data_IF_457538573490
#
_entry.id   IF_457538573490
#
_cell.length_a   1.000
_cell.length_b   1.000
_cell.length_c   1.000
_cell.angle_alpha   90.00
_cell.angle_beta   90.00
_cell.angle_gamma   90.00
#
_symmetry.space_group_name_H-M   'P 1'
#
loop_
_entity.id
_entity.type
_entity.pdbx_description
1 polymer ?
#
# COMPACT_ATOMS: atom_id res chain seq x y z
N UNK A 1 16.43 -4.04 -7.92
CA UNK A 1 15.07 -5.20 -7.76
C UNK A 1 15.06 -4.97 -5.91
N UNK A 2 13.61 -4.69 -5.64
CA UNK A 2 13.38 -4.58 -4.30
C UNK A 2 13.57 -5.70 -3.54
N UNK A 3 13.79 -5.52 -2.68
CA UNK A 3 13.80 -7.30 -1.17
C UNK A 3 12.19 -7.21 -0.51
N UNK A 4 11.56 -6.34 -0.41
CA UNK A 4 10.85 -6.35 -0.11
C UNK A 4 9.10 -6.18 -0.84
N UNK A 5 8.27 -6.52 -0.82
CA UNK A 5 6.68 -5.75 -1.23
C UNK A 5 6.18 -5.22 -0.35
N UNK A 6 5.32 -4.45 -0.01
CA UNK A 6 4.60 -4.58 0.83
C UNK A 6 3.45 -3.88 0.21
N UNK A 7 2.49 -4.87 0.73
CA UNK A 7 1.48 -4.55 0.56
C UNK A 7 -0.01 -4.32 1.40
N UNK A 8 -0.49 -3.25 0.58
CA UNK A 8 -1.62 -2.03 1.43
C UNK A 8 -2.45 -2.18 0.76
N UNK A 9 -4.03 -2.93 1.05
CA UNK A 9 -5.18 -3.32 0.82
C UNK A 9 -5.97 -2.29 1.44
N UNK A 10 -6.70 -1.49 0.52
CA UNK A 10 -7.06 0.09 0.63
C UNK A 10 -8.65 -0.55 0.32
N UNK A 11 -9.40 -0.14 1.54
CA UNK A 11 -11.14 0.07 1.35
C UNK A 11 -11.48 0.93 2.67
N UNK A 12 -11.84 2.12 2.23
CA UNK A 12 -12.86 3.35 2.93
C UNK A 12 -11.95 3.68 4.16
N UNK A 13 -10.97 3.82 3.91
CA UNK A 13 -9.44 3.93 4.95
C UNK A 13 -9.05 5.43 5.07
N UNK A 14 -9.98 6.28 4.23
CA UNK A 14 -9.60 7.62 4.23
C UNK A 14 -8.64 8.62 5.32
N UNK A 15 -9.14 8.32 6.55
CA UNK A 15 -8.73 9.09 7.99
C UNK A 15 -7.52 8.23 8.35
N UNK A 16 -6.73 7.46 7.74
CA UNK A 16 -6.05 6.32 8.05
C UNK A 16 -4.67 6.03 7.25
N UNK A 17 -5.03 6.24 5.66
CA UNK A 17 -4.35 5.88 4.81
C UNK A 17 -2.93 6.70 4.84
N UNK A 18 -3.15 8.11 4.76
CA UNK A 18 -1.80 9.07 4.86
C UNK A 18 -0.69 8.46 5.66
N UNK A 19 -1.50 8.66 7.51
CA UNK A 19 -0.26 8.28 8.41
C UNK A 19 0.54 6.46 7.88
N UNK A 20 -0.33 5.84 7.30
CA UNK A 20 0.12 4.29 7.22
C UNK A 20 1.14 4.58 6.26
N UNK A 21 0.75 5.14 5.03
CA UNK A 21 2.02 5.23 4.15
C UNK A 21 3.58 6.00 4.23
N UNK A 22 3.26 7.05 5.08
CA UNK A 22 3.96 7.92 5.38
C UNK A 22 4.96 6.39 6.37
N UNK A 23 4.61 5.87 7.50
CA UNK A 23 4.88 5.67 8.30
C UNK A 23 6.32 4.06 7.47
N UNK A 24 5.44 4.13 6.52
CA UNK A 24 6.28 2.54 5.27
C UNK A 24 7.68 3.65 4.93
N UNK A 25 7.24 5.00 3.87
CA UNK A 25 8.07 5.65 3.52
C UNK A 25 9.14 6.09 4.79
N UNK A 26 9.11 6.93 5.87
CA UNK A 26 9.33 7.22 6.64
C UNK A 26 10.91 6.21 7.17
N UNK A 27 10.43 4.80 7.00
CA UNK A 27 11.50 3.44 7.60
C UNK A 27 13.03 4.20 7.29
N UNK A 28 13.97 4.07 8.11
CA UNK A 28 14.99 4.74 8.33
C UNK A 28 16.16 3.39 7.60
N UNK A 29 16.78 3.81 6.55
CA UNK A 29 17.72 2.32 5.82
C UNK A 29 17.18 2.45 4.39
N UNK A 30 17.99 1.70 3.47
CA UNK A 30 17.77 1.48 2.22
C UNK A 30 16.78 1.46 2.00
N UNK A 31 16.44 1.88 0.83
CA UNK A 31 14.55 1.71 0.00
C UNK A 31 14.76 0.89 -0.69
N UNK A 32 15.06 -0.71 -0.10
CA UNK A 32 14.68 -1.66 -0.88
C UNK A 32 13.48 -2.57 -0.65
N UNK A 33 12.37 -1.70 -0.90
CA UNK A 33 11.10 -2.10 -0.81
C UNK A 33 10.09 -1.14 -2.05
N UNK A 34 9.08 -2.08 -2.35
CA UNK A 34 8.54 -1.30 -3.02
C UNK A 34 6.93 -1.48 -2.33
N UNK A 35 5.84 -0.46 -2.82
CA UNK A 35 4.92 -0.60 -1.86
C UNK A 35 3.64 -0.42 -2.70
N UNK A 36 2.94 -1.71 -2.65
CA UNK A 36 1.73 -1.38 -3.90
C UNK A 36 0.22 -1.63 -2.61
N UNK A 37 -0.46 -0.35 -3.11
CA UNK A 37 -1.26 0.12 -2.71
C UNK A 37 -2.91 -0.50 -3.23
N UNK A 38 -2.93 -1.35 -3.13
CA UNK A 38 -4.53 -1.78 -3.67
C UNK A 38 -5.82 -1.15 -2.96
N UNK A 39 -6.26 -0.61 -4.08
CA UNK A 39 -8.21 0.48 -3.80
C UNK A 39 -8.80 -1.05 -4.18
N UNK A 40 -9.55 -1.56 -3.19
CA UNK A 40 -10.61 -2.12 -3.38
C UNK A 40 -12.18 -1.65 -3.45
N UNK A 41 -11.79 -0.99 -4.87
CA UNK A 41 -13.42 -0.35 -4.35
C UNK A 41 -13.94 0.83 -3.80
N UNK A 42 -13.05 1.49 -3.34
CA UNK A 42 -13.43 2.43 -2.07
C UNK A 42 -14.41 3.22 -2.59
N UNK A 43 -14.98 3.97 -1.87
CA UNK A 43 -16.71 4.36 -1.93
C UNK A 43 -16.50 5.94 -1.42
N UNK A 44 -15.25 6.11 -0.79
CA UNK A 44 -14.92 7.06 -0.23
C UNK A 44 -13.37 7.77 -0.83
N UNK A 45 -12.66 8.87 -0.37
CA UNK A 45 -11.52 9.84 -0.75
C UNK A 45 -10.22 8.81 -1.06
N UNK A 46 -10.43 7.47 -0.42
CA UNK A 46 -9.38 6.68 -0.27
C UNK A 46 -8.69 6.40 -1.40
N UNK A 47 -9.13 5.82 -2.20
CA UNK A 47 -8.98 6.10 -4.35
C UNK A 47 -8.45 7.06 -4.81
N UNK A 48 -9.03 8.24 -4.53
CA UNK A 48 -8.02 9.57 -4.61
C UNK A 48 -7.02 10.03 -3.90
N UNK A 49 -7.18 9.43 -2.55
CA UNK A 49 -5.39 9.85 -2.04
C UNK A 49 -4.78 8.80 -2.61
N UNK A 50 -4.82 7.54 -2.53
CA UNK A 50 -3.70 6.40 -3.20
C UNK A 50 -3.27 7.29 -4.51
N UNK A 51 -4.11 7.59 -5.60
CA UNK A 51 -3.39 8.61 -6.67
C UNK A 51 -2.61 9.70 -6.41
N UNK A 52 -2.97 10.11 -5.37
CA UNK A 52 -1.93 12.28 -4.88
C UNK A 52 -0.74 11.07 -3.94
N UNK A 53 -0.67 10.48 -3.46
CA UNK A 53 0.17 9.82 -2.70
C UNK A 53 1.05 9.37 -3.55
N UNK A 54 1.01 8.23 -4.39
CA UNK A 54 1.80 7.46 -5.58
C UNK A 54 2.13 8.76 -6.28
N UNK A 55 1.35 10.34 -6.75
CA UNK A 55 2.47 11.04 -7.50
C UNK A 55 3.45 11.25 -6.62
N UNK A 56 3.23 12.09 -5.04
CA UNK A 56 3.73 12.83 -4.55
C UNK A 56 5.15 12.37 -4.23
N UNK A 57 5.18 10.37 -3.90
CA UNK A 57 5.98 10.14 -2.92
C UNK A 57 7.02 8.67 -3.92
N UNK A 58 8.02 8.56 -3.66
CA UNK A 58 8.57 7.87 -4.59
C UNK A 58 8.48 6.28 -3.83
N UNK A 59 8.46 4.85 -4.86
CA UNK A 59 8.65 3.49 -4.77
C UNK A 59 7.09 3.23 -4.62
N UNK A 60 5.75 4.22 -4.85
CA UNK A 60 4.61 3.74 -4.52
C UNK A 60 3.81 3.34 -5.56
N UNK A 61 2.72 2.33 -6.12
CA UNK A 61 2.39 1.56 -6.78
C UNK A 61 0.94 1.54 -6.62
N UNK A 62 0.30 1.78 -7.15
CA UNK A 62 -1.61 1.47 -7.13
C UNK A 62 -2.31 1.15 -7.82
N UNK A 63 -2.92 0.09 -7.54
CA UNK A 63 -4.01 -0.77 -8.22
C UNK A 63 -5.54 -0.76 -7.95
N UNK A 64 -6.31 -0.10 -8.81
CA UNK A 64 -7.94 0.18 -8.51
C UNK A 64 -8.47 -1.16 -9.23
N UNK A 65 -9.38 -1.34 -8.20
CA UNK A 65 -10.05 -3.03 -8.52
C UNK A 65 -11.29 -2.64 -8.08
N UNK A 66 -12.37 -3.49 -8.82
CA UNK A 66 -13.50 -3.90 -8.04
C UNK A 66 -13.92 -4.47 -6.59
N UNK A 67 -14.40 -3.82 -5.99
CA UNK A 67 -14.84 -4.57 -4.66
C UNK A 67 -14.39 -5.67 -4.39
N UNK A 68 -13.99 -6.85 -3.79
CA UNK A 68 -14.18 -8.18 -3.78
C UNK A 68 -13.63 -9.17 -2.58
N UNK A 69 -13.51 -7.84 -1.30
CA UNK A 69 -12.90 -7.96 -0.50
C UNK A 69 -11.33 -8.17 0.30
N UNK A 70 -10.60 -8.72 1.45
CA UNK A 70 -9.50 -8.00 2.29
C UNK A 70 -8.68 -9.46 1.01
N UNK A 71 -8.94 -10.27 0.36
CA UNK A 71 -8.32 -11.45 0.45
C UNK A 71 -7.90 -11.51 -1.44
N UNK A 72 -9.56 -10.83 -1.72
CA UNK A 72 -8.95 -10.49 -3.42
C UNK A 72 -7.95 -9.60 -3.10
N UNK A 73 -8.39 -8.20 -2.45
CA UNK A 73 -7.06 -7.05 -2.55
C UNK A 73 -5.74 -7.68 -2.60
N UNK A 74 -5.69 -8.81 -1.04
CA UNK A 74 -4.12 -9.29 -1.08
C UNK A 74 -3.53 -10.14 -2.00
N UNK A 75 -4.43 -10.53 -3.29
CA UNK A 75 -4.18 -11.57 -3.91
C UNK A 75 -3.51 -10.63 -5.19
N UNK A 76 -4.54 -9.40 -5.75
CA UNK A 76 -3.77 -8.52 -6.35
C UNK A 76 -2.81 -7.76 -6.24
N UNK A 77 -2.33 -7.41 -4.85
CA UNK A 77 -1.28 -7.21 -4.70
C UNK A 77 0.03 -8.24 -4.35
N UNK A 78 -0.47 -9.22 -4.37
CA UNK A 78 0.84 -10.54 -4.74
C UNK A 78 1.09 -10.88 -6.34
N UNK A 79 0.30 -10.59 -7.07
CA UNK A 79 0.32 -10.57 -8.23
C UNK A 79 1.55 -9.83 -9.11
N UNK A 80 1.38 -8.60 -8.59
CA UNK A 80 1.91 -7.52 -8.73
C UNK A 80 3.21 -7.34 -8.10
N UNK A 81 3.57 -8.21 -7.14
CA UNK A 81 4.60 -8.03 -6.44
C UNK A 81 6.36 -8.60 -7.31
N UNK A 82 7.10 -8.15 -6.92
CA UNK A 82 8.40 -8.46 -7.64
C UNK A 82 9.27 -8.44 -6.34
N UNK A 83 9.10 -8.44 -5.14
CA UNK A 83 9.80 -8.73 -4.06
C UNK A 83 10.14 -10.06 -3.81
N UNK A 84 11.33 -10.46 -2.78
CA UNK A 84 11.48 -11.58 -2.57
C UNK A 84 11.00 -12.01 -1.30
N UNK A 85 10.35 -10.93 -0.67
CA UNK A 85 9.63 -10.92 0.88
C UNK A 85 8.29 -10.14 0.37
N UNK A 86 7.44 -10.50 1.20
CA UNK A 86 6.18 -10.24 1.15
C UNK A 86 5.65 -9.54 2.30
N UNK A 87 5.21 -8.45 2.97
CA UNK A 87 4.66 -7.45 3.72
C UNK A 87 3.55 -7.17 3.72
N UNK A 88 2.16 -7.88 4.29
CA UNK A 88 1.05 -7.69 4.65
C UNK A 88 1.02 -6.07 5.97
N UNK A 89 0.43 -5.21 4.94
CA UNK A 89 -0.04 -3.68 6.16
C UNK A 89 -1.40 -3.52 5.78
N UNK A 90 -2.41 -4.12 7.10
CA UNK A 90 -3.25 -2.94 7.31
C UNK A 90 -3.52 -1.86 7.15
N UNK A 91 -4.04 -0.77 6.37
CA UNK A 91 -4.42 0.52 6.02
C UNK A 91 -4.70 1.27 7.61
N UNK A 92 -4.99 0.76 8.33
CA UNK A 92 -5.09 1.64 9.42
C UNK A 92 -4.55 1.03 10.53
N UNK A 93 -3.32 0.17 10.27
CA UNK A 93 -2.02 0.23 11.14
C UNK A 93 -0.61 1.07 10.26
N UNK A 94 0.20 1.17 11.43
CA UNK A 94 0.91 1.68 10.77
C UNK A 94 2.59 1.05 11.34
N UNK A 95 3.38 1.19 10.81
CA UNK A 95 4.87 0.44 10.63
C UNK A 95 5.57 1.12 12.21
N UNK A 96 5.99 0.58 12.81
CA UNK A 96 7.26 0.86 13.72
C UNK A 96 8.81 1.15 13.20
N UNK A 97 9.05 2.66 13.51
CA UNK A 97 10.25 2.81 13.08
C UNK A 97 11.77 1.79 13.40
N UNK A 98 12.35 1.75 12.62
CA UNK A 98 13.44 0.66 12.73
C UNK A 98 13.15 -0.90 12.04
#
# INVERSE_FOLDING_TARGET
MPLFSIIIPVYNVQNYLSACVKSVVEQPGPRDWECILVDDGSTDQSGAMCDALAAELPGLQVIHRENGGLAAARNTGLKAATGDWLLFLDSDDAMAPG
#
